data_IF_047869388002
#
_entry.id   IF_047869388002
#
_cell.length_a   1.000
_cell.length_b   1.000
_cell.length_c   1.000
_cell.angle_alpha   90.00
_cell.angle_beta   90.00
_cell.angle_gamma   90.00
#
_symmetry.space_group_name_H-M   'P 1'
#
loop_
_entity.id
_entity.type
_entity.pdbx_description
1 polymer ?
#
# COMPACT_ATOMS: atom_id res chain seq x y z
N UNK A 1 14.25 13.37 -1.55
CA UNK A 1 15.20 11.77 -1.62
C UNK A 1 15.67 12.08 -0.33
N UNK A 2 15.09 12.60 0.84
CA UNK A 2 16.02 12.76 2.33
C UNK A 2 14.92 11.73 3.23
N UNK A 3 13.56 11.19 2.79
CA UNK A 3 12.57 10.18 3.50
C UNK A 3 13.10 10.37 5.06
N UNK A 4 12.45 11.03 5.43
CA UNK A 4 13.00 11.16 7.17
C UNK A 4 11.88 10.53 7.93
N UNK A 5 12.58 10.03 9.06
CA UNK A 5 11.84 9.68 9.98
C UNK A 5 10.58 10.09 11.13
N UNK A 6 11.14 11.17 11.07
CA UNK A 6 10.17 12.79 11.60
C UNK A 6 10.49 13.46 10.70
N UNK A 7 9.08 14.56 10.28
CA UNK A 7 9.39 15.67 9.43
C UNK A 7 8.20 16.61 10.49
N UNK A 8 9.30 18.06 10.97
CA UNK A 8 8.50 18.56 11.58
C UNK A 8 8.21 19.95 10.72
N UNK A 9 6.91 20.58 10.43
CA UNK A 9 6.76 21.58 9.83
C UNK A 9 6.36 22.98 10.69
N UNK A 10 7.17 23.44 11.34
CA UNK A 10 6.52 24.67 12.07
C UNK A 10 6.78 26.24 11.17
N UNK A 11 5.63 25.67 10.29
CA UNK A 11 5.46 27.13 9.66
C UNK A 11 3.94 27.34 10.10
N UNK A 12 3.56 28.56 9.18
CA UNK A 12 1.78 28.90 9.55
C UNK A 12 0.98 27.74 8.42
N UNK A 13 1.61 27.73 6.90
CA UNK A 13 0.98 27.08 5.91
C UNK A 13 1.53 25.42 5.89
N UNK A 14 1.81 24.85 7.36
CA UNK A 14 2.25 23.77 7.51
C UNK A 14 1.48 22.25 6.72
N UNK A 15 -0.13 22.84 6.65
CA UNK A 15 -0.69 21.88 5.94
C UNK A 15 -0.67 21.94 4.68
N UNK A 16 -0.66 23.11 4.24
CA UNK A 16 -0.49 22.70 2.35
C UNK A 16 0.48 22.29 2.25
N UNK A 17 1.86 22.84 2.64
CA UNK A 17 2.93 22.27 2.19
C UNK A 17 2.80 20.96 2.58
N UNK A 18 2.45 20.08 3.79
CA UNK A 18 2.14 18.57 3.90
C UNK A 18 1.60 17.72 2.36
N UNK A 19 0.95 18.96 1.62
CA UNK A 19 0.69 17.88 0.10
C UNK A 19 1.60 17.96 -0.08
N UNK A 20 2.92 18.20 -0.13
CA UNK A 20 3.80 18.01 -1.69
C UNK A 20 4.79 17.06 -0.59
N UNK A 21 4.69 16.45 0.34
CA UNK A 21 5.35 15.83 0.73
C UNK A 21 4.89 14.42 0.64
N UNK A 22 5.88 13.49 0.33
CA UNK A 22 5.99 11.89 -0.10
C UNK A 22 6.25 11.04 0.20
N UNK A 23 7.40 11.33 1.33
CA UNK A 23 7.71 10.54 1.78
C UNK A 23 8.55 10.83 3.16
N UNK A 24 7.74 10.67 4.10
CA UNK A 24 8.17 10.93 5.65
C UNK A 24 7.20 9.68 6.54
N UNK A 25 7.93 9.25 7.89
CA UNK A 25 7.46 8.44 8.74
C UNK A 25 6.63 9.04 9.36
N UNK A 26 6.39 9.89 9.89
CA UNK A 26 5.67 10.90 10.80
C UNK A 26 5.63 12.47 9.77
N UNK A 27 4.57 13.27 9.40
CA UNK A 27 4.55 14.91 9.54
C UNK A 27 3.85 15.23 10.72
N UNK A 28 4.79 16.01 11.78
CA UNK A 28 4.38 16.95 12.59
C UNK A 28 4.17 18.68 12.11
N UNK A 29 2.66 18.79 12.27
CA UNK A 29 2.63 20.51 11.32
C UNK A 29 2.46 21.46 12.34
N UNK A 30 2.76 22.37 12.44
CA UNK A 30 2.31 23.99 13.15
C UNK A 30 3.40 23.88 14.19
N UNK A 31 3.09 24.91 14.72
CA UNK A 31 4.19 25.37 16.16
C UNK A 31 3.77 24.45 17.26
N UNK A 32 2.51 23.83 17.66
CA UNK A 32 1.63 23.23 18.58
C UNK A 32 1.89 21.78 18.33
N UNK A 33 2.67 21.05 17.41
CA UNK A 33 2.70 19.77 17.13
C UNK A 33 4.08 19.39 17.49
N UNK A 34 4.83 19.62 18.58
CA UNK A 34 6.08 18.50 18.70
C UNK A 34 6.09 16.99 18.20
N UNK A 35 7.61 16.66 17.78
CA UNK A 35 7.70 15.22 17.85
C UNK A 35 7.17 13.99 19.10
N UNK A 36 7.35 14.72 20.55
CA UNK A 36 7.12 14.19 21.46
C UNK A 36 5.32 14.19 21.87
N UNK A 37 4.81 14.89 21.41
CA UNK A 37 3.27 14.74 21.22
C UNK A 37 3.19 13.91 20.21
N UNK A 38 3.50 13.22 19.38
CA UNK A 38 3.22 12.68 18.21
C UNK A 38 3.65 10.96 18.68
N UNK A 39 4.48 10.71 19.16
CA UNK A 39 5.31 9.40 19.78
C UNK A 39 4.24 9.50 20.89
N UNK A 40 3.84 10.34 22.45
CA UNK A 40 3.89 9.88 23.11
C UNK A 40 1.93 9.43 23.78
N UNK A 41 0.96 10.43 22.96
CA UNK A 41 -0.39 10.97 23.34
C UNK A 41 -1.30 11.04 22.02
N UNK A 42 -0.92 11.69 20.77
CA UNK A 42 -1.62 11.90 19.57
C UNK A 42 -2.56 10.78 18.80
N UNK A 43 -1.77 9.52 19.06
CA UNK A 43 -2.83 8.32 18.58
C UNK A 43 -1.71 7.37 18.17
N UNK A 44 -0.84 8.09 17.00
CA UNK A 44 -0.19 7.32 16.16
C UNK A 44 1.12 6.28 16.60
N UNK A 45 1.40 5.51 16.18
CA UNK A 45 2.44 4.79 16.72
C UNK A 45 3.84 5.20 16.71
N UNK A 46 4.65 5.48 17.29
CA UNK A 46 6.23 5.97 17.22
C UNK A 46 6.89 4.91 16.55
N UNK A 47 6.75 3.74 16.37
CA UNK A 47 7.63 2.67 15.59
C UNK A 47 7.16 2.99 13.97
N UNK A 48 8.33 3.97 13.54
CA UNK A 48 8.34 4.98 12.30
C UNK A 48 9.49 4.13 11.42
N UNK A 49 9.02 3.80 10.09
CA UNK A 49 9.99 3.74 9.00
C UNK A 49 11.21 4.25 8.93
N UNK A 50 12.96 4.03 9.72
CA UNK A 50 14.18 4.32 9.62
C UNK A 50 15.07 5.02 8.16
N UNK A 51 15.86 5.38 7.94
CA UNK A 51 17.37 5.21 6.77
C UNK A 51 16.58 5.46 5.61
N UNK A 52 15.23 6.33 5.18
CA UNK A 52 14.57 6.55 4.26
C UNK A 52 13.63 5.50 3.84
N UNK A 53 13.23 4.45 4.88
CA UNK A 53 12.70 3.82 4.37
C UNK A 53 11.31 3.83 4.13
N UNK A 54 10.88 5.07 4.21
CA UNK A 54 9.47 5.73 4.95
C UNK A 54 8.84 5.84 3.17
N UNK A 55 9.68 6.16 1.92
CA UNK A 55 9.49 5.51 0.64
C UNK A 55 8.87 4.44 0.20
N UNK A 56 8.56 3.27 0.96
CA UNK A 56 8.11 2.22 0.49
C UNK A 56 7.67 1.42 2.13
N UNK A 57 7.81 2.07 3.16
CA UNK A 57 7.02 1.93 4.52
C UNK A 57 6.38 2.89 5.15
N UNK A 58 5.67 2.26 5.96
CA UNK A 58 4.36 3.28 6.61
C UNK A 58 4.96 3.04 8.11
N UNK A 59 4.66 3.64 9.06
CA UNK A 59 4.60 3.48 10.69
C UNK A 59 3.92 2.24 10.98
N UNK A 60 4.03 1.72 12.14
CA UNK A 60 3.49 0.36 12.63
C UNK A 60 1.97 0.47 12.81
N UNK A 61 0.95 -0.12 12.70
CA UNK A 61 -0.19 0.19 12.43
C UNK A 61 -0.62 -1.55 12.57
N UNK A 62 -2.29 -1.47 13.45
CA UNK A 62 -3.18 -2.56 13.68
C UNK A 62 -3.34 -3.21 12.27
N UNK A 63 -3.15 -3.03 11.09
CA UNK A 63 -2.73 -3.27 9.75
C UNK A 63 -2.17 -4.61 9.68
N UNK A 64 -0.73 -4.43 10.54
CA UNK A 64 0.22 -4.98 10.58
C UNK A 64 0.52 -6.07 11.60
N UNK A 65 -0.61 -6.35 11.94
CA UNK A 65 -1.18 -7.58 12.84
C UNK A 65 -2.43 -7.85 11.98
N UNK A 66 -2.85 -7.88 11.15
CA UNK A 66 -3.88 -8.41 10.29
C UNK A 66 -3.46 -9.43 9.19
N UNK A 67 -4.04 -10.43 9.22
CA UNK A 67 -3.97 -11.43 7.67
C UNK A 67 -5.04 -10.68 6.76
N UNK A 68 -5.01 -10.45 5.69
CA UNK A 68 -5.33 -10.68 4.57
C UNK A 68 -5.75 -11.86 3.33
N UNK A 69 -6.98 -12.04 2.82
CA UNK A 69 -6.80 -12.70 1.99
C UNK A 69 -7.80 -12.51 1.43
N UNK A 70 -7.55 -12.93 -0.19
CA UNK A 70 -8.31 -12.64 -1.48
C UNK A 70 -9.50 -13.54 -1.67
N UNK A 71 -10.81 -13.36 -1.62
CA UNK A 71 -12.01 -14.75 -2.15
C UNK A 71 -12.40 -13.74 -3.30
N UNK A 72 -12.28 -14.88 -4.27
CA UNK A 72 -12.52 -14.95 -5.43
C UNK A 72 -13.40 -15.45 -6.41
N UNK A 73 -14.26 -14.59 -6.61
CA UNK A 73 -15.82 -15.79 -7.57
C UNK A 73 -16.20 -15.20 -8.59
N UNK A 74 -16.18 -15.87 -9.44
CA UNK A 74 -16.79 -15.35 -11.32
C UNK A 74 -18.26 -16.16 -11.13
N UNK A 75 -18.86 -15.12 -11.87
CA UNK A 75 -20.26 -15.85 -12.49
C UNK A 75 -19.81 -16.84 -14.08
N UNK A 76 -20.40 -17.17 -14.39
CA UNK A 76 -20.45 -17.87 -15.55
C UNK A 76 -20.30 -17.34 -16.61
N UNK A 77 -20.96 -16.16 -16.77
CA UNK A 77 -20.72 -15.41 -17.95
C UNK A 77 -19.41 -14.41 -17.55
N UNK A 78 -19.31 -13.88 -16.28
CA UNK A 78 -17.60 -13.04 -16.07
C UNK A 78 -16.73 -13.87 -16.44
N UNK A 79 -16.53 -15.07 -16.23
CA UNK A 79 -15.22 -16.05 -16.19
C UNK A 79 -14.92 -16.26 -17.80
N UNK A 80 -15.87 -16.18 -18.75
CA UNK A 80 -16.06 -16.67 -20.39
C UNK A 80 -14.61 -15.49 -20.38
N UNK A 81 -15.13 -13.58 -20.55
CA UNK A 81 -13.71 -13.37 -21.21
C UNK A 81 -12.59 -13.05 -19.76
N UNK A 82 -12.68 -13.44 -18.86
CA UNK A 82 -11.46 -13.78 -18.23
C UNK A 82 -10.13 -14.84 -18.28
N UNK A 83 -11.15 -16.25 -18.46
CA UNK A 83 -10.07 -16.96 -18.99
C UNK A 83 -9.44 -16.88 -19.76
N UNK A 84 -10.59 -16.07 -21.05
CA UNK A 84 -9.57 -16.20 -22.44
C UNK A 84 -7.78 -15.14 -21.92
N UNK A 85 -8.41 -14.11 -21.13
CA UNK A 85 -7.36 -13.17 -21.02
C UNK A 85 -6.03 -14.62 -20.40
N UNK A 86 -6.69 -15.11 -19.10
CA UNK A 86 -5.51 -15.78 -18.65
C UNK A 86 -5.08 -16.46 -19.01
N UNK A 87 -5.51 -17.38 -20.18
CA UNK A 87 -4.88 -18.69 -21.27
C UNK A 87 -4.32 -17.53 -22.02
N UNK A 88 -3.70 -16.68 -22.45
CA UNK A 88 -3.33 -15.90 -23.67
C UNK A 88 -1.70 -15.71 -22.64
N UNK A 89 -2.10 -14.89 -21.21
CA UNK A 89 -0.67 -14.54 -20.79
C UNK A 89 -0.41 -16.13 -20.15
N UNK A 90 -0.84 -16.82 -19.61
CA UNK A 90 -0.22 -17.92 -19.03
C UNK A 90 0.72 -18.66 -20.17
N UNK A 91 0.32 -18.71 -21.39
CA UNK A 91 0.95 -18.87 -22.95
C UNK A 91 1.92 -18.37 -22.74
N UNK A 92 2.07 -17.05 -22.50
CA UNK A 92 3.00 -16.47 -22.82
C UNK A 92 4.71 -16.56 -21.58
N UNK A 93 3.90 -16.71 -20.26
CA UNK A 93 4.73 -16.98 -19.18
C UNK A 93 5.25 -18.59 -19.30
N UNK A 94 4.84 -19.49 -20.21
CA UNK A 94 4.81 -21.23 -20.61
C UNK A 94 4.54 -21.23 -19.48
N UNK A 95 3.35 -21.42 -18.82
CA UNK A 95 2.72 -22.05 -17.76
C UNK A 95 1.25 -22.74 -18.57
N UNK A 96 1.50 -23.88 -19.03
CA UNK A 96 0.48 -24.83 -19.92
C UNK A 96 -0.52 -25.65 -19.22
N UNK A 97 0.09 -25.55 -18.02
CA UNK A 97 -1.46 -26.33 -16.85
C UNK A 97 -2.54 -25.10 -16.55
N UNK A 98 -1.45 -23.90 -16.36
CA UNK A 98 -2.76 -22.40 -15.98
C UNK A 98 -3.65 -22.36 -17.43
N UNK A 99 -2.73 -22.59 -18.71
CA UNK A 99 -3.39 -21.61 -19.41
C UNK A 99 -4.62 -22.99 -20.09
N UNK A 100 -4.31 -24.23 -19.63
CA UNK A 100 -5.37 -25.35 -19.73
C UNK A 100 -6.39 -25.17 -18.69
N UNK A 101 -6.11 -25.13 -17.83
CA UNK A 101 -7.08 -24.74 -16.59
C UNK A 101 -7.99 -23.22 -16.85
N UNK A 102 -7.22 -22.42 -17.65
CA UNK A 102 -8.17 -21.33 -18.23
C UNK A 102 -9.12 -21.72 -19.31
N UNK A 103 -8.96 -22.34 -20.19
CA UNK A 103 -9.21 -22.76 -21.31
C UNK A 103 -10.72 -23.33 -20.90
N UNK A 104 -10.97 -24.92 -20.13
CA UNK A 104 -11.81 -25.46 -19.77
C UNK A 104 -12.92 -24.15 -19.52
N UNK A 105 -12.61 -23.12 -19.67
CA UNK A 105 -13.66 -22.18 -18.67
C UNK A 105 -15.06 -21.38 -19.90
N UNK A 106 -13.86 -21.74 -20.95
CA UNK A 106 -14.65 -21.06 -22.05
C UNK A 106 -15.11 -21.57 -23.70
N UNK A 107 -14.36 -23.17 -23.41
CA UNK A 107 -14.77 -23.88 -24.46
C UNK A 107 -15.76 -24.67 -23.90
N UNK A 108 -15.99 -24.95 -22.87
CA UNK A 108 -16.90 -25.88 -22.27
C UNK A 108 -18.55 -25.91 -22.45
#
# INVERSE_FOLDING_TARGET
QVAPEHLELCLDDAELMSQDIRHAGAIFMGRYTPEAIGDYCAGPNHVLPTSGTARFSSPLGVYDFQKRSSLIMCSQDGVKTLAKTADILAVQENLDAHARSARYRYEA
#
